data_IF_986069136572
#
_entry.id   IF_986069136572
#
_cell.length_a   1.000
_cell.length_b   1.000
_cell.length_c   1.000
_cell.angle_alpha   90.00
_cell.angle_beta   90.00
_cell.angle_gamma   90.00
#
_symmetry.space_group_name_H-M   'P 1'
#
loop_
_entity.id
_entity.type
_entity.pdbx_description
1 polymer ?
#
# COMPACT_ATOMS: atom_id res chain seq x y z
N UNK A 1 -36.83 7.61 -9.43
CA UNK A 1 -35.64 6.84 -10.40
C UNK A 1 -34.95 6.15 -9.41
N UNK A 2 -34.91 4.77 -10.04
CA UNK A 2 -34.37 3.46 -9.89
C UNK A 2 -32.90 3.81 -9.63
N UNK A 3 -32.18 3.54 -8.66
CA UNK A 3 -30.66 3.74 -8.16
C UNK A 3 -29.94 2.78 -9.46
N UNK A 4 -29.31 3.02 -9.86
CA UNK A 4 -28.37 2.01 -10.65
C UNK A 4 -27.46 1.29 -9.59
N UNK A 5 -27.25 -0.46 -10.16
CA UNK A 5 -26.07 -0.91 -9.28
C UNK A 5 -25.14 -0.10 -9.38
N UNK A 6 -24.50 0.29 -10.44
CA UNK A 6 -23.16 0.94 -10.42
C UNK A 6 -23.41 2.55 -9.23
N UNK A 7 -24.22 3.12 -9.04
CA UNK A 7 -24.52 4.28 -8.00
C UNK A 7 -24.23 3.76 -6.67
N UNK A 8 -24.69 2.18 -6.33
CA UNK A 8 -24.95 1.44 -4.71
C UNK A 8 -23.50 1.44 -4.71
N UNK A 9 -22.62 0.71 -6.03
CA UNK A 9 -21.43 0.33 -5.78
C UNK A 9 -20.02 1.56 -5.73
N UNK A 10 -20.74 2.51 -6.29
CA UNK A 10 -19.62 3.84 -5.91
C UNK A 10 -20.21 4.37 -4.25
N UNK A 11 -21.13 3.96 -4.00
CA UNK A 11 -22.13 4.22 -2.38
C UNK A 11 -20.67 3.69 -1.55
N UNK A 12 -20.96 2.72 -1.66
CA UNK A 12 -20.07 1.53 -0.86
C UNK A 12 -18.55 1.55 -0.84
N UNK A 13 -17.78 2.02 -2.18
CA UNK A 13 -16.61 1.92 -2.06
C UNK A 13 -15.87 3.30 -1.72
N UNK A 14 -16.85 4.36 -1.39
CA UNK A 14 -16.70 5.54 -0.64
C UNK A 14 -16.34 5.57 0.16
N UNK A 15 -17.61 4.43 0.96
CA UNK A 15 -17.68 3.94 2.67
C UNK A 15 -16.66 3.09 2.77
N UNK A 16 -16.05 2.49 1.98
CA UNK A 16 -14.60 1.91 2.27
C UNK A 16 -13.52 2.22 2.42
N UNK A 17 -13.35 3.16 1.42
CA UNK A 17 -12.36 4.64 1.01
C UNK A 17 -12.42 5.40 2.85
N UNK A 18 -13.27 6.04 3.37
CA UNK A 18 -13.08 6.40 4.24
C UNK A 18 -12.97 5.96 5.77
N UNK A 19 -12.78 4.83 6.15
CA UNK A 19 -12.74 3.54 7.14
C UNK A 19 -11.70 2.58 6.85
N UNK A 20 -11.35 2.35 5.64
CA UNK A 20 -10.24 1.60 5.35
C UNK A 20 -8.87 2.44 5.00
N UNK A 21 -7.85 2.83 5.46
CA UNK A 21 -6.71 3.67 4.79
C UNK A 21 -5.78 2.94 3.49
N UNK A 22 -6.14 1.47 3.73
CA UNK A 22 -5.32 0.84 3.01
C UNK A 22 -5.95 0.62 0.90
N UNK A 23 -7.49 0.36 1.78
CA UNK A 23 -8.39 0.34 0.71
C UNK A 23 -8.34 1.47 -0.21
N UNK A 24 -8.41 2.69 0.63
CA UNK A 24 -8.22 4.19 0.05
C UNK A 24 -6.86 4.32 -1.08
N UNK A 25 -6.08 4.02 -0.49
CA UNK A 25 -4.61 4.03 -1.04
C UNK A 25 -4.90 3.03 -2.52
N UNK A 26 -5.29 2.09 -2.48
CA UNK A 26 -5.61 1.17 -3.60
C UNK A 26 -6.23 1.46 -4.82
N UNK A 27 -7.66 2.55 -3.96
CA UNK A 27 -8.73 2.15 -4.86
C UNK A 27 -9.17 3.77 -5.33
N UNK A 28 -8.66 4.68 -4.55
CA UNK A 28 -8.97 6.27 -4.99
C UNK A 28 -7.95 6.49 -5.93
N UNK A 29 -9.16 7.07 -6.80
CA UNK A 29 -8.09 8.14 -7.79
C UNK A 29 -7.21 9.56 -7.30
N UNK A 30 -7.24 9.65 -6.59
CA UNK A 30 -6.35 11.07 -5.92
C UNK A 30 -5.57 10.55 -4.54
N UNK A 31 -4.31 10.21 -5.15
CA UNK A 31 -2.90 9.79 -4.62
C UNK A 31 -2.81 10.60 -3.73
N UNK A 32 -3.26 11.66 -3.19
CA UNK A 32 -2.65 12.13 -1.88
C UNK A 32 -2.43 11.45 -0.46
N UNK A 33 -3.17 10.45 -0.40
CA UNK A 33 -3.48 9.82 0.87
C UNK A 33 -2.29 8.86 0.78
N UNK A 34 -1.84 8.03 -0.63
CA UNK A 34 -0.56 7.47 -1.05
C UNK A 34 0.38 8.16 -0.67
N UNK A 35 0.10 9.62 -1.35
CA UNK A 35 1.67 10.28 -1.26
C UNK A 35 1.88 11.08 0.07
N UNK A 36 1.09 11.05 1.34
CA UNK A 36 1.39 11.13 2.37
C UNK A 36 1.89 9.45 3.52
N UNK A 37 1.06 8.47 3.06
CA UNK A 37 1.80 7.42 3.11
C UNK A 37 3.44 7.10 2.84
N UNK A 38 3.74 7.32 1.75
CA UNK A 38 4.88 7.17 1.14
C UNK A 38 5.89 7.55 1.79
N UNK A 39 5.59 9.54 2.30
CA UNK A 39 6.65 10.30 2.68
C UNK A 39 6.75 9.54 4.26
N UNK A 40 5.57 9.41 5.14
CA UNK A 40 5.43 8.80 6.56
C UNK A 40 6.60 7.91 6.45
N UNK A 41 6.24 6.78 5.33
CA UNK A 41 7.28 5.59 5.24
C UNK A 41 8.98 5.74 5.56
N UNK A 42 9.24 6.90 4.69
CA UNK A 42 9.99 7.79 4.00
C UNK A 42 11.06 7.89 5.01
N UNK A 43 10.02 9.09 5.70
CA UNK A 43 10.57 9.60 7.15
C UNK A 43 10.79 9.14 8.85
N UNK A 44 10.40 7.62 8.79
CA UNK A 44 10.43 6.85 9.65
C UNK A 44 11.65 6.06 9.40
N UNK A 45 11.97 5.77 7.68
CA UNK A 45 12.74 4.93 7.72
C UNK A 45 14.29 5.55 7.67
N UNK A 46 14.02 7.19 7.13
CA UNK A 46 15.50 7.97 7.42
C UNK A 46 15.82 8.55 9.17
N UNK A 47 14.83 8.43 10.00
CA UNK A 47 14.50 8.54 11.12
C UNK A 47 15.66 7.36 11.94
N UNK A 48 15.49 6.06 11.45
CA UNK A 48 15.85 4.73 12.11
C UNK A 48 17.43 4.88 11.80
N UNK A 49 17.65 4.96 10.19
CA UNK A 49 18.60 4.33 9.23
C UNK A 49 19.84 6.01 9.36
N UNK A 50 20.35 6.12 10.08
CA UNK A 50 21.51 7.49 9.95
C UNK A 50 22.18 7.61 8.65
N UNK A 51 22.68 6.03 7.72
CA UNK A 51 23.26 6.14 7.05
C UNK A 51 22.24 5.81 5.83
N UNK A 52 21.51 6.41 5.59
CA UNK A 52 20.37 5.65 4.21
C UNK A 52 21.16 6.15 3.43
N UNK A 53 21.01 5.41 2.18
CA UNK A 53 21.73 5.60 1.05
C UNK A 53 20.71 6.69 -0.09
N UNK A 54 21.72 7.57 -0.40
CA UNK A 54 21.11 8.60 -1.49
C UNK A 54 19.94 7.87 -2.64
N UNK A 55 20.65 6.51 -2.96
CA UNK A 55 19.55 5.80 -4.21
C UNK A 55 18.06 5.50 -3.04
N UNK A 56 18.24 5.32 -2.11
CA UNK A 56 16.58 4.70 -1.66
C UNK A 56 15.61 6.42 -1.66
N UNK A 57 16.42 7.39 -1.08
CA UNK A 57 15.94 8.89 -0.76
C UNK A 57 15.25 9.16 -2.24
N UNK A 58 16.23 8.90 -3.64
CA UNK A 58 15.86 9.20 -4.83
C UNK A 58 14.84 8.52 -5.12
N UNK A 59 14.71 7.42 -4.98
CA UNK A 59 13.93 6.44 -5.35
C UNK A 59 12.65 6.42 -4.89
N UNK A 60 12.16 7.25 -3.33
CA UNK A 60 11.25 7.17 -3.08
C UNK A 60 10.55 8.37 -3.35
N UNK A 61 11.39 9.82 -3.38
CA UNK A 61 10.86 10.97 -3.89
C UNK A 61 10.55 10.78 -5.48
N UNK A 62 11.08 9.93 -6.10
CA UNK A 62 10.60 9.77 -7.47
C UNK A 62 9.38 8.93 -7.69
N UNK A 63 8.86 8.31 -7.17
CA UNK A 63 7.50 7.68 -6.65
C UNK A 63 6.75 8.23 -6.04
N UNK A 64 7.13 9.29 -5.16
CA UNK A 64 6.08 10.39 -4.35
C UNK A 64 5.63 11.60 -5.33
N UNK A 65 6.76 11.66 -6.39
CA UNK A 65 6.34 12.78 -6.96
C UNK A 65 6.01 12.49 -8.47
N UNK A 66 6.28 11.01 -9.02
CA UNK A 66 5.20 10.47 -10.38
C UNK A 66 3.79 10.10 -10.27
N UNK A 67 3.15 10.01 -11.58
CA UNK A 67 2.11 9.88 -11.29
C UNK A 67 1.94 8.26 -11.53
N UNK A 68 2.83 7.28 -11.86
CA UNK A 68 2.79 5.96 -12.17
C UNK A 68 2.50 5.71 -10.68
N UNK A 69 1.58 5.32 -10.31
CA UNK A 69 0.34 4.04 -9.57
C UNK A 69 0.89 3.04 -8.94
N UNK A 70 1.92 2.13 -10.30
CA UNK A 70 2.00 0.61 -9.43
C UNK A 70 3.82 1.08 -9.04
N UNK A 71 3.90 2.05 -9.24
CA UNK A 71 5.72 2.65 -8.61
C UNK A 71 4.82 3.19 -7.07
N UNK A 72 4.11 3.63 -6.73
CA UNK A 72 3.63 4.39 -5.64
C UNK A 72 2.83 3.30 -4.58
N UNK A 73 1.95 2.24 -5.16
CA UNK A 73 1.79 1.15 -4.72
C UNK A 73 3.06 -0.02 -4.55
N UNK A 74 3.84 -0.16 -5.37
CA UNK A 74 5.07 -0.90 -5.11
C UNK A 74 5.66 -0.83 -3.96
N UNK A 75 6.13 0.87 -3.70
CA UNK A 75 6.51 1.74 -2.57
C UNK A 75 5.97 1.45 -0.89
N UNK A 76 4.22 1.18 -1.09
CA UNK A 76 3.76 1.15 -0.02
C UNK A 76 3.97 -0.39 0.63
N UNK A 77 3.10 -1.09 -0.28
CA UNK A 77 3.75 -2.46 -0.10
C UNK A 77 4.68 -3.09 0.76
N UNK A 78 5.96 -2.88 0.21
CA UNK A 78 6.82 -3.03 0.70
C UNK A 78 7.60 -1.78 1.87
N UNK A 79 7.01 -0.84 1.85
CA UNK A 79 7.22 -0.08 3.11
C UNK A 79 6.60 -0.20 4.23
N UNK A 80 4.72 -1.28 3.90
CA UNK A 80 4.77 -1.95 4.97
C UNK A 80 5.31 -3.02 5.67
N UNK A 81 5.62 -3.71 4.19
CA UNK A 81 6.78 -4.71 4.94
C UNK A 81 7.59 -4.60 5.17
N UNK A 82 8.22 -3.82 5.55
CA UNK A 82 10.21 -3.67 5.78
C UNK A 82 9.54 -2.88 6.88
N UNK A 83 8.71 -1.85 7.03
CA UNK A 83 8.71 -0.73 8.34
C UNK A 83 7.42 -1.09 9.47
N UNK A 84 8.02 -1.75 10.26
CA UNK A 84 7.22 -2.29 11.26
C UNK A 84 6.57 -1.25 12.16
N UNK A 85 7.41 -0.21 12.61
CA UNK A 85 6.69 1.38 12.83
C UNK A 85 5.75 2.03 12.21
N UNK A 86 5.65 1.72 10.82
CA UNK A 86 4.70 2.00 10.16
C UNK A 86 3.50 1.42 10.37
N UNK A 87 3.55 0.26 10.20
CA UNK A 87 2.52 -0.72 10.72
C UNK A 87 1.88 -0.38 12.17
N UNK A 88 2.60 -0.81 13.20
CA UNK A 88 2.25 -0.11 14.41
C UNK A 88 1.35 1.38 14.31
N UNK A 89 1.95 2.15 13.90
CA UNK A 89 1.31 3.19 14.23
C UNK A 89 -0.31 3.48 13.12
N UNK A 90 -0.53 2.97 12.15
CA UNK A 90 -1.62 2.44 11.41
C UNK A 90 -2.42 1.75 12.34
N UNK A 91 -2.24 0.87 12.86
CA UNK A 91 -3.27 0.31 14.13
C UNK A 91 -3.29 0.87 15.15
N UNK A 92 -2.27 1.80 15.58
CA UNK A 92 -2.44 2.32 17.02
C UNK A 92 -3.37 3.46 16.60
N UNK A 93 -3.68 4.12 15.51
CA UNK A 93 -4.49 5.22 14.36
C UNK A 93 -5.56 4.74 14.56
N UNK A 94 -5.84 3.40 14.54
CA UNK A 94 -7.29 3.07 14.06
C UNK A 94 -7.57 3.07 12.26
N UNK A 95 -6.94 3.39 11.67
CA UNK A 95 -6.61 3.66 10.56
C UNK A 95 -6.77 2.26 9.22
N UNK A 96 -7.16 1.10 10.52
CA UNK A 96 -7.00 -0.26 9.52
C UNK A 96 -7.62 -0.94 10.44
N UNK A 97 -8.23 -1.90 10.26
CA UNK A 97 -8.67 -3.25 10.92
C UNK A 97 -7.57 -3.93 11.44
N UNK A 98 -7.07 -3.83 12.32
CA UNK A 98 -6.03 -4.83 13.24
C UNK A 98 -6.00 -5.99 12.94
N UNK A 99 -6.93 -7.12 12.42
CA UNK A 99 -7.07 -8.14 12.80
C UNK A 99 -6.99 -8.79 10.93
N UNK A 100 -7.44 -8.00 9.95
CA UNK A 100 -7.58 -7.95 8.41
C UNK A 100 -6.42 -7.70 8.21
N UNK A 101 -5.40 -6.32 8.61
CA UNK A 101 -4.45 -6.28 8.70
C UNK A 101 -3.32 -6.90 8.91
N UNK A 102 -3.06 -7.31 9.99
CA UNK A 102 -2.31 -8.42 10.40
C UNK A 102 -2.08 -9.58 9.68
N UNK A 103 -3.47 -9.86 9.16
CA UNK A 103 -3.35 -11.20 8.62
C UNK A 103 -3.03 -11.10 6.94
N UNK A 104 -3.52 -10.11 6.40
CA UNK A 104 -2.84 -9.88 5.36
C UNK A 104 -1.92 -9.41 5.24
N UNK A 105 -1.13 -9.20 5.63
CA UNK A 105 0.55 -8.95 6.23
C UNK A 105 1.07 -10.18 6.06
N UNK A 106 0.86 -11.20 7.28
CA UNK A 106 2.09 -12.17 7.63
C UNK A 106 1.36 -13.76 5.91
N UNK A 107 0.12 -13.77 5.76
CA UNK A 107 -0.75 -14.78 5.59
C UNK A 107 -0.11 -14.58 3.39
N UNK A 108 -0.31 -13.15 3.45
CA UNK A 108 -0.60 -12.36 1.64
C UNK A 108 0.87 -11.78 1.29
N UNK A 109 0.97 -10.12 1.76
CA UNK A 109 2.27 -9.70 1.46
C UNK A 109 3.23 -10.18 2.06
N UNK A 110 4.03 -10.72 3.09
CA UNK A 110 5.23 -10.96 3.63
C UNK A 110 5.62 -12.22 2.05
N UNK A 111 4.84 -13.20 2.28
CA UNK A 111 5.16 -13.87 1.02
C UNK A 111 5.12 -13.46 -0.45
N UNK A 112 4.51 -12.52 -0.78
CA UNK A 112 4.06 -12.02 -2.03
C UNK A 112 5.92 -11.67 -2.56
N UNK A 113 6.00 -10.50 -1.16
CA UNK A 113 7.31 -9.78 -1.44
C UNK A 113 8.63 -10.53 -1.43
N UNK A 114 8.73 -11.89 -0.85
CA UNK A 114 9.58 -12.77 -1.13
C UNK A 114 9.63 -13.53 -2.61
N UNK A 115 8.70 -14.21 -3.16
CA UNK A 115 8.36 -13.85 -4.43
C UNK A 115 8.97 -13.08 -5.42
N UNK A 116 8.68 -11.95 -5.57
CA UNK A 116 8.66 -10.65 -6.17
C UNK A 116 10.59 -10.73 -6.65
N UNK A 117 11.10 -10.52 -4.95
CA UNK A 117 12.60 -10.52 -4.69
C UNK A 117 13.42 -11.51 -5.23
N UNK A 118 12.74 -12.84 -5.34
CA UNK A 118 12.80 -13.89 -6.06
C UNK A 118 13.08 -14.25 -7.25
N UNK A 119 12.42 -13.46 -7.96
CA UNK A 119 11.89 -13.68 -9.35
C UNK A 119 11.41 -14.60 -9.51
N UNK A 120 10.50 -15.13 -8.89
CA UNK A 120 9.54 -16.18 -9.36
C UNK A 120 8.74 -15.67 -10.28
N UNK A 121 8.03 -17.06 -11.45
CA UNK A 121 7.46 -16.70 -12.29
C UNK A 121 6.10 -15.90 -12.63
N UNK A 122 5.28 -16.14 -12.14
CA UNK A 122 3.86 -14.96 -11.16
C UNK A 122 4.14 -13.87 -10.71
N UNK A 123 5.19 -13.18 -10.52
CA UNK A 123 5.56 -11.99 -9.67
C UNK A 123 6.84 -11.43 -10.17
N UNK A 124 7.27 -11.73 -11.80
CA UNK A 124 8.76 -11.52 -12.27
C UNK A 124 8.37 -9.90 -12.57
N UNK A 125 7.48 -9.28 -12.59
CA UNK A 125 7.37 -7.94 -12.87
C UNK A 125 6.70 -7.23 -11.45
N UNK A 126 7.29 -5.79 -11.49
CA UNK A 126 6.39 -4.82 -10.49
C UNK A 126 4.72 -4.88 -10.61
N UNK A 127 4.12 -4.83 -11.79
CA UNK A 127 2.87 -4.69 -11.89
C UNK A 127 2.27 -6.00 -11.54
N UNK A 128 2.57 -7.16 -11.91
CA UNK A 128 2.17 -8.18 -11.15
C UNK A 128 2.56 -8.68 -10.15
N UNK A 129 3.07 -8.29 -9.13
CA UNK A 129 3.13 -8.22 -7.61
C UNK A 129 2.44 -7.47 -7.47
N UNK A 130 1.98 -6.20 -7.75
CA UNK A 130 1.20 -5.03 -7.06
C UNK A 130 -0.14 -5.37 -7.59
N UNK A 131 -0.54 -5.81 -8.36
CA UNK A 131 -1.82 -6.12 -8.95
C UNK A 131 -2.64 -7.27 -8.41
N UNK A 132 -1.49 -8.12 -7.60
CA UNK A 132 -1.86 -9.29 -7.35
C UNK A 132 -1.74 -9.21 -5.48
N UNK A 133 -1.25 -8.11 -5.25
CA UNK A 133 -1.12 -8.30 -3.69
C UNK A 133 -2.30 -7.13 -3.09
N UNK A 134 -2.36 -6.30 -3.98
CA UNK A 134 -3.67 -5.71 -4.03
C UNK A 134 -4.91 -6.04 -4.27
N UNK A 135 -5.51 -7.01 -5.05
CA UNK A 135 -6.44 -7.52 -5.31
C UNK A 135 -7.03 -8.62 -3.90
N UNK A 136 -5.88 -9.15 -3.61
CA UNK A 136 -5.97 -10.04 -1.90
C UNK A 136 -6.72 -9.33 -0.89
N UNK A 137 -5.83 -8.45 -0.50
CA UNK A 137 -6.89 -7.03 -0.04
C UNK A 137 -8.20 -6.58 -0.32
N UNK A 138 -8.49 -6.14 -1.25
CA UNK A 138 -9.36 -6.05 -1.48
C UNK A 138 -10.84 -6.82 -1.75
N UNK A 139 -10.54 -8.38 -1.80
CA UNK A 139 -11.59 -9.65 -2.09
C UNK A 139 -11.40 -10.20 -0.33
N UNK A 140 -10.11 -9.75 0.02
CA UNK A 140 -10.32 -9.95 2.08
C UNK A 140 -11.52 -9.27 2.52
#
# INVERSE_FOLDING_TARGET
>A
MQRSFYDIKDEEDIKREQSDFLYNCFMSKNTEVLNTALREIKDLTCAEFSQISKRFKHVYDRAIQDDCRIAKHGALLFGIYLTPKYVEKLIRESRVDPQKFQYYIQVHLAPMCQQHLNGEEKMDSMQAFVEEARMRYIIM
#
